data_IF_193924167696
#
_entry.id   IF_193924167696
#
_cell.length_a   1.000
_cell.length_b   1.000
_cell.length_c   1.000
_cell.angle_alpha   90.00
_cell.angle_beta   90.00
_cell.angle_gamma   90.00
#
_symmetry.space_group_name_H-M   'P 1'
#
loop_
_entity.id
_entity.type
_entity.pdbx_description
1 polymer ?
#
# COMPACT_ATOMS: atom_id res chain seq x y z
N UNK A 1 44.57 28.96 16.70
CA UNK A 1 45.36 27.96 15.61
C UNK A 1 44.98 26.45 15.17
N UNK A 2 44.04 25.99 15.90
CA UNK A 2 43.59 24.63 16.27
C UNK A 2 42.30 24.05 14.84
N UNK A 3 42.10 25.00 13.81
CA UNK A 3 41.07 24.94 12.66
C UNK A 3 41.63 23.25 11.81
N UNK A 4 43.14 23.00 11.32
CA UNK A 4 43.31 21.87 10.65
C UNK A 4 43.16 20.64 11.40
N UNK A 5 43.14 20.45 12.61
CA UNK A 5 43.16 19.15 13.58
C UNK A 5 41.80 18.82 13.90
N UNK A 6 40.60 19.87 13.70
CA UNK A 6 38.83 19.19 13.69
C UNK A 6 38.71 19.03 12.33
N UNK A 7 38.97 19.17 10.88
CA UNK A 7 38.97 19.28 9.61
C UNK A 7 39.12 17.84 9.42
N UNK A 8 40.68 17.34 9.94
CA UNK A 8 41.24 15.89 9.69
C UNK A 8 40.31 14.97 10.58
N UNK A 9 39.84 15.34 12.10
CA UNK A 9 39.15 14.26 12.41
C UNK A 9 37.68 14.15 11.92
N UNK A 10 37.19 14.93 11.47
CA UNK A 10 35.54 14.93 10.92
C UNK A 10 35.93 14.28 9.38
N UNK A 11 37.21 14.49 8.70
CA UNK A 11 37.37 13.58 7.80
C UNK A 11 37.55 12.02 7.75
N UNK A 12 38.38 11.78 9.08
CA UNK A 12 38.70 10.59 9.57
C UNK A 12 37.39 9.96 10.28
N UNK A 13 36.55 10.35 10.36
CA UNK A 13 34.90 9.79 10.72
C UNK A 13 34.31 9.30 10.39
N UNK A 14 34.49 9.17 8.89
CA UNK A 14 33.98 8.10 7.95
C UNK A 14 34.78 7.39 7.23
N UNK A 15 34.09 6.10 7.33
CA UNK A 15 35.09 5.12 6.50
C UNK A 15 35.39 4.94 5.29
N UNK A 16 34.85 5.74 4.57
CA UNK A 16 34.98 6.21 2.94
C UNK A 16 35.98 7.07 3.10
N UNK A 17 36.44 8.57 3.91
CA UNK A 17 36.84 9.24 4.24
C UNK A 17 38.89 8.62 4.14
N UNK A 18 38.52 7.52 5.22
CA UNK A 18 40.11 7.27 5.58
C UNK A 18 40.10 6.20 4.34
N UNK A 19 39.47 5.45 3.94
CA UNK A 19 39.97 4.75 2.59
C UNK A 19 40.53 5.54 1.83
N UNK A 20 39.91 6.35 1.23
CA UNK A 20 40.48 7.18 0.03
C UNK A 20 41.45 7.78 0.26
N UNK A 21 41.70 8.48 1.75
CA UNK A 21 42.96 8.90 1.89
C UNK A 21 44.00 7.93 1.96
N UNK A 22 43.59 6.75 2.25
CA UNK A 22 44.86 5.97 2.44
C UNK A 22 45.48 5.47 1.00
N UNK A 23 44.48 5.31 0.43
CA UNK A 23 44.75 5.56 -1.55
C UNK A 23 45.69 6.41 -2.25
N UNK A 24 45.37 7.82 -1.48
CA UNK A 24 45.71 8.76 -1.95
C UNK A 24 47.26 8.74 -1.65
N UNK A 25 47.39 8.62 0.05
CA UNK A 25 48.74 8.51 0.09
C UNK A 25 49.87 7.26 -0.12
N UNK A 26 49.29 6.18 -0.71
CA UNK A 26 49.43 4.99 -1.23
C UNK A 26 50.38 5.53 -2.45
N UNK A 27 49.18 6.25 -3.51
CA UNK A 27 49.77 6.30 -4.63
C UNK A 27 50.70 7.69 -4.61
N UNK A 28 50.68 8.58 -3.86
CA UNK A 28 51.98 9.39 -3.60
C UNK A 28 53.32 9.19 -2.85
N UNK A 29 53.55 8.20 -2.17
CA UNK A 29 54.69 7.38 -2.39
C UNK A 29 55.05 6.38 -3.19
N UNK A 30 54.03 5.57 -4.08
CA UNK A 30 54.42 4.91 -4.90
C UNK A 30 54.91 6.25 -6.11
N UNK A 31 54.58 6.61 -6.35
CA UNK A 31 54.64 7.84 -7.03
C UNK A 31 55.91 8.56 -7.12
N UNK A 32 56.56 8.74 -5.84
CA UNK A 32 57.37 9.58 -5.20
C UNK A 32 58.84 8.24 -5.21
N UNK A 33 58.08 6.87 -4.93
CA UNK A 33 59.60 6.08 -4.69
C UNK A 33 59.76 5.48 -6.02
N UNK A 34 58.69 5.60 -7.12
CA UNK A 34 59.01 4.85 -8.36
C UNK A 34 59.97 5.97 -9.16
N UNK A 35 59.68 7.34 -8.76
CA UNK A 35 60.26 8.21 -9.85
C UNK A 35 62.04 8.30 -9.10
N UNK A 36 61.94 8.41 -7.70
CA UNK A 36 63.43 8.12 -7.29
C UNK A 36 64.06 7.39 -7.76
N UNK A 37 63.47 5.90 -7.51
CA UNK A 37 64.49 4.82 -7.69
C UNK A 37 64.29 3.99 -9.54
N UNK A 38 63.22 4.59 -10.23
CA UNK A 38 63.59 4.21 -11.63
C UNK A 38 64.23 5.12 -12.51
N UNK A 39 63.24 6.42 -12.41
CA UNK A 39 62.93 7.58 -13.36
C UNK A 39 63.96 8.74 -13.35
N UNK A 40 64.12 8.75 -12.18
CA UNK A 40 65.39 9.95 -11.62
C UNK A 40 66.68 10.25 -12.84
N UNK A 41 67.05 9.34 -13.06
CA UNK A 41 68.19 9.17 -13.86
C UNK A 41 67.74 9.32 -15.50
N UNK A 42 66.64 9.60 -16.18
CA UNK A 42 65.99 9.43 -17.30
C UNK A 42 65.80 10.89 -17.44
N UNK A 43 66.13 11.47 -18.05
CA UNK A 43 66.09 12.96 -18.61
C UNK A 43 64.49 13.19 -19.64
N UNK A 44 64.10 12.03 -20.16
CA UNK A 44 63.04 12.19 -20.97
C UNK A 44 61.58 12.04 -19.98
N UNK A 45 62.03 11.72 -18.58
CA UNK A 45 60.87 10.99 -17.80
C UNK A 45 60.55 12.35 -16.52
N UNK A 46 59.47 12.25 -16.12
CA UNK A 46 58.81 13.07 -15.55
C UNK A 46 58.05 12.35 -14.33
N UNK A 47 58.27 13.40 -13.44
CA UNK A 47 56.84 13.10 -11.95
C UNK A 47 55.40 12.22 -12.60
N UNK A 48 55.04 13.05 -13.57
CA UNK A 48 54.18 12.54 -14.10
C UNK A 48 53.70 11.21 -14.76
N UNK A 49 54.65 10.21 -15.26
CA UNK A 49 55.19 9.13 -16.01
C UNK A 49 55.12 8.35 -14.47
N UNK A 50 55.60 8.86 -13.37
CA UNK A 50 55.83 8.27 -12.41
C UNK A 50 53.86 7.85 -11.70
N UNK A 51 53.50 8.72 -11.62
CA UNK A 51 51.89 8.76 -11.51
C UNK A 51 51.04 8.28 -12.26
N UNK A 52 51.20 8.00 -13.46
CA UNK A 52 50.85 7.13 -14.52
C UNK A 52 51.04 6.37 -14.55
N UNK A 53 52.12 5.58 -14.45
CA UNK A 53 52.38 4.64 -13.71
C UNK A 53 51.93 3.50 -12.48
N UNK A 54 51.89 3.96 -11.48
CA UNK A 54 51.09 4.16 -10.26
C UNK A 54 49.91 3.88 -10.65
N UNK A 55 49.11 4.56 -11.37
CA UNK A 55 47.47 4.52 -11.05
C UNK A 55 47.62 3.33 -12.08
N UNK A 56 47.93 3.49 -13.40
CA UNK A 56 47.46 2.42 -14.35
C UNK A 56 48.10 0.68 -13.30
N UNK A 57 48.96 0.66 -12.55
CA UNK A 57 49.58 -0.55 -11.90
C UNK A 57 48.21 -0.83 -10.96
N UNK A 58 47.93 -0.13 -10.00
CA UNK A 58 46.69 0.28 -9.41
C UNK A 58 45.50 -0.47 -10.11
N UNK A 59 45.02 0.49 -10.94
CA UNK A 59 43.95 -0.34 -11.82
C UNK A 59 43.78 -1.68 -12.46
N UNK A 60 45.08 -2.20 -12.24
CA UNK A 60 45.30 -3.79 -12.59
C UNK A 60 44.83 -3.90 -13.69
N UNK A 61 45.53 -2.89 -14.73
CA UNK A 61 45.78 -2.04 -16.23
C UNK A 61 46.46 -2.80 -17.09
N UNK A 62 47.65 -2.14 -16.50
CA UNK A 62 49.12 -2.41 -16.49
C UNK A 62 49.42 -2.35 -18.08
N UNK A 63 49.65 -1.41 -18.75
CA UNK A 63 49.98 -1.60 -20.33
C UNK A 63 51.68 -1.70 -20.69
N UNK A 64 52.08 -1.98 -19.32
CA UNK A 64 53.93 -2.33 -19.97
C UNK A 64 54.87 -1.15 -20.74
N UNK A 65 54.02 -0.04 -20.48
CA UNK A 65 55.43 0.57 -21.18
C UNK A 65 55.59 1.56 -20.24
N UNK A 66 55.80 1.19 -19.16
CA UNK A 66 56.51 1.61 -18.11
C UNK A 66 56.63 0.98 -16.97
N UNK A 67 57.87 -0.01 -16.59
CA UNK A 67 58.12 -1.22 -15.78
C UNK A 67 59.54 -0.78 -14.90
N UNK A 68 59.26 -1.62 -13.58
CA UNK A 68 60.14 -1.47 -12.85
C UNK A 68 61.49 -2.05 -13.11
N UNK A 69 62.59 -1.90 -13.10
CA UNK A 69 63.90 -2.50 -13.62
C UNK A 69 64.84 -3.08 -12.17
N UNK A 70 64.60 -2.00 -11.46
CA UNK A 70 65.12 -1.99 -10.32
C UNK A 70 64.80 -2.55 -9.22
N UNK A 71 65.79 -3.20 -8.45
CA UNK A 71 65.21 -4.19 -6.82
C UNK A 71 64.00 -3.61 -6.04
N UNK A 72 64.39 -2.43 -5.78
CA UNK A 72 63.51 -1.33 -5.16
C UNK A 72 61.75 -0.80 -5.86
N UNK A 73 62.41 -0.72 -6.72
CA UNK A 73 60.89 -0.24 -7.79
C UNK A 73 60.37 -1.70 -8.08
N UNK A 74 60.69 -2.65 -8.10
CA UNK A 74 59.76 -4.10 -8.14
C UNK A 74 58.83 -4.29 -6.67
N UNK A 75 59.79 -4.16 -5.70
CA UNK A 75 58.99 -4.33 -4.74
C UNK A 75 58.16 -2.95 -4.33
N UNK A 76 58.08 -1.74 -4.83
CA UNK A 76 57.49 -0.95 -4.65
C UNK A 76 55.35 -1.51 -5.55
N UNK A 77 56.60 -2.19 -6.89
CA UNK A 77 55.44 -2.21 -7.80
C UNK A 77 54.43 -3.61 -7.69
N UNK A 78 54.96 -4.78 -6.70
CA UNK A 78 54.43 -5.82 -5.53
C UNK A 78 53.39 -5.56 -4.98
N UNK A 79 53.76 -4.39 -3.89
CA UNK A 79 52.91 -3.48 -3.35
C UNK A 79 51.83 -2.79 -3.68
N UNK A 80 51.50 -2.55 -4.72
CA UNK A 80 50.86 -1.29 -5.66
C UNK A 80 49.92 -2.57 -6.00
N UNK A 81 50.12 -3.14 -6.51
CA UNK A 81 49.63 -5.00 -7.09
C UNK A 81 48.65 -5.62 -6.04
N UNK A 82 48.81 -5.53 -5.06
CA UNK A 82 48.67 -6.00 -4.08
C UNK A 82 47.45 -5.44 -3.53
N UNK A 83 47.74 -3.85 -3.62
CA UNK A 83 46.77 -3.14 -2.94
C UNK A 83 45.87 -2.78 -3.90
N UNK A 84 45.87 -3.14 -5.53
CA UNK A 84 44.58 -2.61 -6.56
C UNK A 84 44.35 -3.45 -6.08
N UNK A 85 44.43 -4.57 -6.23
CA UNK A 85 43.39 -6.34 -6.10
C UNK A 85 42.58 -5.79 -4.39
N UNK A 86 43.44 -5.29 -3.74
CA UNK A 86 42.27 -5.48 -1.96
C UNK A 86 41.62 -4.23 -1.99
N UNK A 87 41.68 -3.11 -3.23
CA UNK A 87 40.97 -1.98 -3.44
C UNK A 87 39.76 -2.27 -4.42
N UNK A 88 39.51 -3.35 -5.28
CA UNK A 88 39.21 -3.81 -6.44
C UNK A 88 38.32 -4.60 -5.40
N UNK A 89 38.47 -5.80 -4.31
CA UNK A 89 37.81 -6.75 -3.93
C UNK A 89 36.46 -5.77 -3.10
N UNK A 90 37.05 -4.82 -2.13
CA UNK A 90 36.72 -3.86 -1.27
C UNK A 90 35.51 -3.19 -2.18
N UNK A 91 35.71 -2.37 -3.06
CA UNK A 91 34.71 -1.99 -3.85
C UNK A 91 33.78 -2.93 -4.69
N UNK A 92 33.96 -3.72 -4.83
CA UNK A 92 33.57 -4.87 -5.36
C UNK A 92 32.32 -5.31 -4.34
N UNK A 93 32.96 -5.76 -3.29
CA UNK A 93 32.38 -6.11 -1.58
C UNK A 93 31.26 -4.94 -1.35
N UNK A 94 31.64 -3.81 -1.29
CA UNK A 94 31.09 -2.74 -0.79
C UNK A 94 29.50 -2.40 -1.77
N UNK A 95 29.99 -2.85 -3.22
CA UNK A 95 28.90 -2.63 -4.39
C UNK A 95 27.64 -4.02 -3.90
N UNK A 96 27.93 -4.97 -3.65
CA UNK A 96 27.52 -6.41 -3.23
C UNK A 96 26.56 -6.34 -2.65
N UNK A 97 27.48 -5.97 -0.86
CA UNK A 97 26.77 -5.31 0.32
C UNK A 97 25.33 -4.87 -0.12
N UNK A 98 25.40 -3.42 -0.31
CA UNK A 98 24.57 -2.12 -0.87
C UNK A 98 23.35 -2.85 -1.56
N UNK A 99 23.78 -3.90 -2.47
CA UNK A 99 22.68 -4.79 -3.30
C UNK A 99 21.79 -5.35 -2.13
N UNK A 100 22.81 -6.20 -2.28
CA UNK A 100 21.95 -7.29 -0.65
C UNK A 100 21.40 -6.52 0.35
N UNK A 101 21.57 -5.66 0.79
CA UNK A 101 20.88 -5.08 2.32
C UNK A 101 19.63 -4.18 1.42
N UNK A 102 19.81 -3.86 -0.16
CA UNK A 102 18.70 -2.91 -0.64
C UNK A 102 17.48 -4.21 -0.80
N UNK A 103 17.92 -5.35 -0.97
CA UNK A 103 16.75 -6.55 -1.24
C UNK A 103 16.37 -7.10 -0.35
N UNK A 104 17.45 -7.22 1.11
CA UNK A 104 16.75 -7.75 2.07
C UNK A 104 15.66 -6.73 2.62
N UNK A 105 16.01 -5.16 2.73
CA UNK A 105 14.96 -4.50 3.24
C UNK A 105 13.73 -4.44 2.23
N UNK A 106 13.66 -4.59 1.09
CA UNK A 106 12.75 -5.10 0.23
C UNK A 106 12.10 -6.18 1.18
N UNK A 107 12.76 -7.40 1.10
CA UNK A 107 12.19 -8.55 1.86
C UNK A 107 11.49 -8.13 2.94
N UNK A 108 11.93 -8.14 3.76
CA UNK A 108 11.46 -7.89 5.44
C UNK A 108 10.47 -6.25 5.30
N UNK A 109 9.67 -5.96 4.18
CA UNK A 109 8.86 -4.90 3.98
C UNK A 109 9.35 -3.70 5.15
N UNK A 110 10.86 -3.09 4.65
CA UNK A 110 11.39 -1.91 5.04
C UNK A 110 11.68 -0.87 4.41
N UNK A 111 11.38 -1.38 2.39
CA UNK A 111 11.47 -0.50 1.61
C UNK A 111 10.12 0.52 1.36
N UNK A 112 10.20 1.09 0.62
CA UNK A 112 8.74 1.89 0.14
C UNK A 112 8.44 0.78 -1.21
N UNK A 113 6.84 0.88 -1.07
CA UNK A 113 6.11 0.65 -1.77
C UNK A 113 5.59 1.76 -3.08
N UNK A 114 6.00 1.69 -4.21
CA UNK A 114 5.54 2.75 -5.40
C UNK A 114 4.86 1.92 -6.22
N UNK A 115 3.22 2.51 -5.86
CA UNK A 115 2.33 1.88 -6.38
C UNK A 115 0.94 2.67 -6.49
N UNK A 116 -0.04 2.81 -7.09
CA UNK A 116 -1.40 3.65 -7.45
C UNK A 116 -2.60 2.34 -7.53
N UNK A 117 -3.80 3.02 -7.28
CA UNK A 117 -4.86 2.29 -7.30
C UNK A 117 -4.80 0.96 -6.68
N UNK A 118 -3.55 0.79 -5.89
CA UNK A 118 -4.02 -0.44 -4.67
C UNK A 118 -5.14 -0.12 -3.55
N UNK A 119 -5.97 -1.45 -3.02
CA UNK A 119 -5.92 -1.10 -1.70
C UNK A 119 -5.22 -1.04 -0.49
N UNK A 120 -5.23 -0.55 0.72
CA UNK A 120 -4.26 -0.55 1.43
C UNK A 120 -5.17 -1.39 2.95
N UNK A 121 -4.38 -2.18 3.10
CA UNK A 121 -5.27 -2.68 4.44
C UNK A 121 -4.20 -2.47 5.68
N UNK A 122 -4.70 -1.68 6.85
CA UNK A 122 -3.59 -1.41 8.24
C UNK A 122 -3.68 -2.11 8.90
N UNK A 123 -3.08 -3.23 9.74
CA UNK A 123 -3.37 -4.21 11.36
C UNK A 123 -3.29 -5.16 10.26
N UNK A 124 -3.43 -6.63 11.27
CA UNK A 124 -3.57 -7.89 10.34
C UNK A 124 -4.42 -8.51 11.96
N UNK A 125 -5.22 -9.31 11.60
CA UNK A 125 -6.07 -10.20 12.35
C UNK A 125 -6.86 -11.89 11.48
N UNK A 126 -7.07 -12.46 12.57
CA UNK A 126 -8.09 -13.66 11.81
C UNK A 126 -8.63 -13.63 10.60
N UNK A 127 -9.01 -11.94 10.30
CA UNK A 127 -10.02 -11.86 9.35
C UNK A 127 -9.59 -11.02 8.00
N UNK A 128 -8.09 -10.80 8.32
CA UNK A 128 -7.50 -10.35 7.17
C UNK A 128 -6.87 -10.62 5.99
N UNK A 129 -6.57 -12.22 5.75
CA UNK A 129 -7.05 -13.09 4.74
C UNK A 129 -7.87 -13.51 3.94
N UNK A 130 -9.49 -12.93 4.43
CA UNK A 130 -10.48 -13.06 3.31
C UNK A 130 -10.75 -11.53 3.06
N UNK A 131 -10.37 -10.69 3.65
CA UNK A 131 -10.18 -9.61 3.33
C UNK A 131 -9.31 -9.34 1.89
N UNK A 132 -7.84 -9.30 2.37
CA UNK A 132 -7.03 -9.67 1.21
C UNK A 132 -7.64 -10.36 0.38
N UNK A 133 -8.53 -11.47 0.18
CA UNK A 133 -9.02 -12.19 -1.11
C UNK A 133 -10.27 -11.74 -1.91
N UNK A 134 -10.86 -11.04 -1.15
CA UNK A 134 -11.98 -10.13 -1.58
C UNK A 134 -11.70 -9.21 -1.79
N UNK A 135 -10.50 -8.37 -1.97
CA UNK A 135 -10.43 -7.41 -2.50
C UNK A 135 -9.18 -7.60 -3.69
N UNK A 136 -8.62 -8.71 -3.68
CA UNK A 136 -7.74 -8.87 -4.67
C UNK A 136 -8.28 -9.90 -5.90
N UNK A 137 -9.73 -10.08 -5.54
CA UNK A 137 -10.92 -10.75 -6.43
C UNK A 137 -11.50 -9.31 -7.08
N UNK A 138 -11.83 -8.59 -6.34
CA UNK A 138 -12.90 -7.49 -6.51
C UNK A 138 -11.60 -6.00 -7.15
N UNK A 139 -10.33 -6.44 -7.85
CA UNK A 139 -9.82 -5.64 -7.53
C UNK A 139 -9.45 -5.82 -9.72
N UNK A 140 -9.39 -3.93 -10.24
CA UNK A 140 -9.07 -4.48 -11.72
C UNK A 140 -7.97 -5.30 -11.99
N UNK A 141 -8.09 -6.06 -13.36
CA UNK A 141 -6.74 -6.71 -13.87
C UNK A 141 -5.69 -5.71 -14.15
N UNK A 142 -4.56 -5.28 -12.95
CA UNK A 142 -3.70 -4.04 -13.39
C UNK A 142 -1.91 -5.37 -13.20
N UNK A 143 -1.33 -4.43 -13.68
CA UNK A 143 0.23 -4.87 -13.95
C UNK A 143 0.69 -5.08 -12.43
N UNK A 144 0.71 -4.92 -11.59
CA UNK A 144 1.36 -4.06 -10.28
C UNK A 144 0.26 -4.81 -8.89
N UNK A 145 1.35 -4.65 -7.54
CA UNK A 145 0.40 -5.18 -6.67
C UNK A 145 -1.30 -4.27 -6.24
N UNK A 146 -2.13 -5.21 -6.15
CA UNK A 146 -3.64 -4.99 -6.09
C UNK A 146 -3.72 -4.40 -4.32
N UNK A 147 -2.90 -4.90 -3.27
CA UNK A 147 -3.39 -4.82 -2.14
C UNK A 147 -2.00 -4.63 -1.46
N UNK A 148 -1.44 -3.40 -0.35
CA UNK A 148 -0.29 -3.83 0.11
C UNK A 148 -0.84 -3.40 1.60
N UNK A 149 -0.57 -4.43 2.86
CA UNK A 149 -0.47 -4.90 3.41
C UNK A 149 0.30 -4.19 4.51
N UNK A 150 -0.10 -3.32 5.55
CA UNK A 150 1.26 -2.57 6.56
C UNK A 150 0.82 -2.91 7.77
N UNK A 151 1.39 -3.34 8.57
CA UNK A 151 1.39 -4.63 9.69
C UNK A 151 2.60 -4.56 10.59
N UNK A 152 2.63 -4.98 11.88
CA UNK A 152 3.79 -4.96 12.59
C UNK A 152 3.91 -7.15 12.75
N UNK A 153 3.59 -7.87 11.55
CA UNK A 153 4.05 -8.97 11.83
C UNK A 153 5.39 -9.05 11.22
N UNK A 154 5.42 -10.40 11.40
CA UNK A 154 7.25 -11.21 10.58
C UNK A 154 7.02 -11.33 9.02
N UNK A 155 8.32 -11.01 8.51
CA UNK A 155 8.28 -11.35 6.78
C UNK A 155 7.90 -12.57 6.75
N UNK A 156 7.81 -13.69 7.60
CA UNK A 156 7.74 -15.26 7.67
C UNK A 156 6.61 -15.37 7.50
N UNK A 157 5.41 -14.58 8.32
CA UNK A 157 3.97 -14.92 8.80
C UNK A 157 3.79 -14.17 7.42
N UNK A 158 3.91 -13.11 6.76
CA UNK A 158 3.31 -12.76 5.60
C UNK A 158 3.65 -12.88 4.63
N UNK A 159 4.94 -14.18 4.25
CA UNK A 159 5.13 -14.94 3.17
C UNK A 159 3.98 -16.16 3.59
N UNK A 160 3.82 -16.93 4.65
CA UNK A 160 2.95 -17.80 4.55
C UNK A 160 1.37 -17.28 3.83
N UNK A 161 1.28 -16.03 4.69
CA UNK A 161 -0.50 -15.61 4.52
C UNK A 161 -0.35 -15.53 2.99
N UNK A 162 0.53 -15.01 2.70
CA UNK A 162 0.38 -14.37 0.59
C UNK A 162 0.54 -15.64 0.26
N UNK A 163 1.29 -16.82 0.61
CA UNK A 163 1.43 -18.22 -0.20
C UNK A 163 -0.14 -18.72 0.14
N UNK A 164 -0.96 -18.82 0.79
CA UNK A 164 -2.19 -19.67 1.68
C UNK A 164 -3.37 -18.64 0.06
N UNK A 165 -3.10 -17.57 0.49
CA UNK A 165 -4.19 -16.93 -0.65
C UNK A 165 -3.79 -16.80 -2.10
N UNK A 166 -2.60 -17.44 -2.67
CA UNK A 166 -1.99 -17.44 -3.52
C UNK A 166 -1.80 -15.85 -4.39
N UNK A 167 -1.43 -15.02 -3.38
CA UNK A 167 -0.73 -13.40 -4.32
C UNK A 167 0.36 -13.16 -3.83
N UNK A 168 0.78 -13.86 -4.08
CA UNK A 168 2.65 -13.81 -3.94
C UNK A 168 3.06 -12.48 -4.85
N UNK A 169 2.44 -12.27 -6.19
CA UNK A 169 2.73 -11.43 -7.06
C UNK A 169 1.63 -9.71 -7.26
N UNK A 170 0.86 -10.18 -6.13
CA UNK A 170 -0.01 -8.99 -6.13
C UNK A 170 -0.52 -8.15 -4.84
N UNK A 171 0.25 -8.91 -4.22
CA UNK A 171 0.31 -8.34 -2.72
C UNK A 171 1.62 -8.16 -2.33
N UNK A 172 1.34 -6.70 -1.35
CA UNK A 172 2.98 -6.26 -1.16
C UNK A 172 2.74 -5.76 0.22
N UNK A 173 3.82 -5.65 1.00
CA UNK A 173 4.37 -5.31 2.69
C UNK A 173 4.67 -4.32 2.86
N UNK A 174 4.58 -3.53 3.84
CA UNK A 174 5.02 -2.87 4.67
C UNK A 174 4.66 -3.04 6.00
N UNK A 175 6.10 -3.61 6.77
CA UNK A 175 6.30 -4.33 7.99
C UNK A 175 6.34 -2.49 9.30
N UNK A 176 5.61 -2.68 10.00
CA UNK A 176 5.41 -1.38 11.17
C UNK A 176 4.49 -1.82 12.04
N UNK A 177 3.99 -0.57 12.99
CA UNK A 177 2.24 -0.08 13.52
C UNK A 177 1.98 0.78 12.16
N UNK A 178 0.79 0.73 12.30
CA UNK A 178 0.07 1.61 10.99
C UNK A 178 -0.10 3.19 11.72
N UNK A 179 -0.07 2.95 12.72
CA UNK A 179 -0.17 4.39 13.57
C UNK A 179 1.59 5.29 13.73
N UNK A 180 2.21 4.73 13.13
CA UNK A 180 3.08 5.54 12.56
C UNK A 180 3.44 5.79 11.40
N UNK A 181 3.12 7.57 11.57
CA UNK A 181 3.44 8.16 10.21
C UNK A 181 4.60 8.01 9.00
N UNK A 182 5.88 7.35 9.16
CA UNK A 182 6.82 6.98 8.82
C UNK A 182 6.78 5.54 8.15
N UNK A 183 5.85 5.01 8.97
CA UNK A 183 5.92 3.16 8.04
C UNK A 183 4.43 3.92 7.19
N UNK A 184 3.64 4.33 7.74
CA UNK A 184 2.52 4.28 6.74
C UNK A 184 2.96 5.15 5.59
N UNK A 185 3.54 6.34 5.37
CA UNK A 185 3.94 6.84 4.29
C UNK A 185 4.58 6.12 3.07
N UNK A 186 4.93 4.88 3.95
CA UNK A 186 6.25 4.15 2.88
C UNK A 186 5.33 3.49 2.01
N UNK A 187 3.85 3.29 2.12
CA UNK A 187 2.75 2.29 1.73
C UNK A 187 2.12 2.51 0.11
N UNK A 188 2.60 4.06 0.27
CA UNK A 188 1.71 5.32 -0.65
C UNK A 188 0.47 5.85 -0.12
N UNK A 189 -0.21 5.52 0.58
CA UNK A 189 -1.16 6.17 1.02
C UNK A 189 -2.31 6.90 -0.35
N UNK A 190 -1.79 8.23 -0.24
CA UNK A 190 -2.53 9.03 -1.14
C UNK A 190 -3.07 8.52 -2.60
N UNK A 191 -1.96 7.53 -3.28
CA UNK A 191 -2.47 7.45 -4.23
C UNK A 191 -3.12 5.82 -4.51
N UNK A 192 -3.35 5.39 -2.92
CA UNK A 192 -4.52 4.17 -2.94
C UNK A 192 -6.02 4.88 -3.34
N UNK A 193 -6.25 3.66 -3.86
CA UNK A 193 -8.32 3.43 -4.15
C UNK A 193 -9.03 3.60 -2.83
N UNK A 194 -8.79 3.04 -1.87
CA UNK A 194 -9.14 2.88 -0.48
C UNK A 194 -8.37 1.74 0.28
N UNK A 195 -8.69 2.75 1.42
CA UNK A 195 -7.75 2.04 2.79
C UNK A 195 -9.24 0.98 4.08
N UNK A 196 -8.38 0.45 4.76
CA UNK A 196 -8.94 -0.76 5.56
C UNK A 196 -7.98 -0.91 6.68
N UNK A 197 -9.01 -0.23 7.75
CA UNK A 197 -8.03 -0.82 9.08
C UNK A 197 -8.57 -1.72 9.47
N UNK A 198 -7.91 -2.57 10.21
CA UNK A 198 -8.42 -3.69 10.62
C UNK A 198 -7.85 -3.47 12.67
N UNK A 199 -8.85 -3.98 13.07
CA UNK A 199 -8.65 -3.95 14.78
C UNK A 199 -7.62 -5.19 15.16
N UNK A 200 -6.68 -5.34 16.02
CA UNK A 200 -5.36 -6.33 16.09
C UNK A 200 -6.31 -7.13 17.29
N UNK A 201 -6.00 -8.49 17.42
CA UNK A 201 -6.49 -9.61 18.24
C UNK A 201 -5.49 -9.53 19.20
N UNK A 202 -5.38 -9.92 20.31
CA UNK A 202 -4.86 -9.94 21.39
C UNK A 202 -4.60 -9.05 22.53
N UNK A 203 -5.31 -7.79 22.05
CA UNK A 203 -5.48 -6.62 22.94
C UNK A 203 -6.74 -6.64 23.62
N UNK A 204 -6.76 -5.89 24.79
CA UNK A 204 -7.99 -5.31 25.20
C UNK A 204 -9.57 -4.47 24.27
N UNK A 205 -10.57 -4.42 24.24
CA UNK A 205 -11.01 -4.08 23.32
C UNK A 205 -10.93 -2.71 23.09
N UNK A 206 -10.63 -1.57 24.36
CA UNK A 206 -10.26 0.07 24.66
C UNK A 206 -8.93 -0.06 23.66
N UNK A 207 -8.03 -0.83 24.12
CA UNK A 207 -6.67 -0.49 23.81
C UNK A 207 -6.84 -1.07 21.97
N UNK A 208 -7.13 -2.33 21.65
CA UNK A 208 -6.63 -2.41 20.08
C UNK A 208 -8.01 -0.94 19.39
N UNK A 209 -8.63 -0.94 19.59
CA UNK A 209 -9.57 0.48 19.10
C UNK A 209 -8.97 1.87 19.15
N UNK A 210 -8.39 2.27 20.37
CA UNK A 210 -7.43 3.09 20.53
C UNK A 210 -5.91 3.13 19.16
N UNK A 211 -5.27 1.68 19.05
CA UNK A 211 -4.38 1.87 17.86
C UNK A 211 -5.13 2.38 16.53
N UNK A 212 -6.62 1.52 16.45
CA UNK A 212 -7.28 1.76 15.00
C UNK A 212 -7.78 3.54 14.84
N UNK A 213 -8.15 4.28 16.18
CA UNK A 213 -7.72 5.37 15.61
C UNK A 213 -6.99 5.99 15.61
N UNK A 214 -5.80 5.74 16.21
CA UNK A 214 -4.26 6.40 15.86
C UNK A 214 -4.10 6.39 14.52
N UNK A 215 -4.23 4.99 14.08
CA UNK A 215 -3.86 4.65 12.62
C UNK A 215 -4.86 5.76 11.73
N UNK A 216 -5.99 5.74 12.07
CA UNK A 216 -6.98 6.55 11.28
C UNK A 216 -6.58 8.22 11.54
N UNK A 217 -6.25 8.79 12.48
CA UNK A 217 -5.38 10.30 12.23
C UNK A 217 -4.50 10.29 11.74
N UNK A 218 -3.46 9.10 11.53
CA UNK A 218 -2.26 9.02 10.95
C UNK A 218 -2.87 8.91 9.30
N UNK A 219 -3.36 8.20 8.92
CA UNK A 219 -3.91 7.86 8.04
C UNK A 219 -4.70 8.92 6.96
N UNK A 220 -5.47 10.18 7.57
CA UNK A 220 -6.12 11.04 6.95
C UNK A 220 -5.24 12.34 7.03
N UNK A 221 -4.12 12.21 7.64
CA UNK A 221 -3.10 13.53 7.95
C UNK A 221 -2.43 13.07 6.61
N UNK A 222 -2.04 11.92 6.28
CA UNK A 222 -1.15 11.58 4.94
C UNK A 222 -2.38 11.40 3.56
N UNK A 223 -3.76 10.95 3.27
CA UNK A 223 -4.18 10.56 2.58
C UNK A 223 -5.47 11.33 2.67
N UNK A 224 -5.89 12.49 3.15
CA UNK A 224 -6.97 13.18 3.42
C UNK A 224 -8.47 12.61 2.49
N UNK A 225 -8.31 12.71 0.82
CA UNK A 225 -9.46 12.45 0.59
C UNK A 225 -9.63 10.90 -0.07
N UNK A 226 -8.99 10.08 0.31
CA UNK A 226 -8.90 8.73 0.19
C UNK A 226 -9.83 8.38 0.92
N UNK A 227 -10.73 6.86 0.34
CA UNK A 227 -11.83 6.28 1.48
C UNK A 227 -11.28 5.12 2.52
N UNK A 228 -11.67 5.74 4.05
CA UNK A 228 -11.38 5.04 4.83
C UNK A 228 -12.39 4.26 5.23
N UNK A 229 -11.88 3.17 5.96
CA UNK A 229 -13.08 1.88 6.09
C UNK A 229 -12.24 1.21 8.03
N UNK A 230 -13.03 1.40 8.55
CA UNK A 230 -12.37 0.48 9.97
C UNK A 230 -12.87 -0.11 10.27
N UNK A 231 -12.09 -1.18 11.07
CA UNK A 231 -13.37 -2.30 12.39
C UNK A 231 -12.71 -1.36 13.48
N UNK A 232 -13.83 -1.94 14.46
CA UNK A 232 -14.24 -1.49 15.73
C UNK A 232 -14.69 -2.75 16.56
N UNK A 233 -13.94 -2.73 18.24
CA UNK A 233 -14.55 -3.90 19.13
C UNK A 233 -15.75 -3.08 19.96
N UNK A 234 -16.07 -1.86 20.03
CA UNK A 234 -16.46 -0.96 20.75
C UNK A 234 -16.93 -0.09 20.03
N UNK A 235 -18.87 -0.19 20.21
CA UNK A 235 -19.88 0.41 19.74
C UNK A 235 -19.70 1.95 20.03
N UNK A 236 -19.38 2.00 21.10
CA UNK A 236 -19.43 3.62 21.80
C UNK A 236 -18.27 4.45 20.68
N UNK A 237 -17.20 3.67 20.21
CA UNK A 237 -16.21 4.46 19.40
C UNK A 237 -16.68 4.60 18.22
N UNK A 238 -17.79 3.95 17.64
CA UNK A 238 -17.99 4.27 16.13
C UNK A 238 -17.77 6.44 15.97
N UNK A 239 -18.35 6.84 17.18
CA UNK A 239 -18.73 8.23 16.82
C UNK A 239 -16.99 8.76 16.99
N UNK A 240 -15.93 8.40 17.60
CA UNK A 240 -15.01 8.82 17.94
C UNK A 240 -13.85 8.10 16.59
N UNK A 241 -14.28 7.07 15.53
CA UNK A 241 -13.69 7.03 14.15
C UNK A 241 -14.36 7.62 13.48
N UNK A 242 -15.09 8.14 13.29
CA UNK A 242 -16.19 9.01 11.85
C UNK A 242 -15.55 10.59 12.20
N UNK A 243 -15.27 10.53 13.74
CA UNK A 243 -14.35 11.93 13.71
C UNK A 243 -13.19 12.38 13.28
N UNK A 244 -12.71 10.90 13.71
CA UNK A 244 -11.11 10.91 12.89
C UNK A 244 -11.22 10.57 11.59
N UNK A 245 -12.17 10.71 11.02
CA UNK A 245 -12.31 11.15 9.07
C UNK A 245 -12.81 9.64 9.07
N UNK A 246 -12.70 8.64 9.70
CA UNK A 246 -13.40 6.77 8.93
C UNK A 246 -14.69 7.04 8.46
N UNK A 247 -14.81 6.80 7.33
CA UNK A 247 -16.39 6.86 6.54
C UNK A 247 -16.74 5.98 6.64
N UNK A 248 -16.48 4.83 6.81
CA UNK A 248 -17.79 3.49 7.68
C UNK A 248 -16.74 2.66 8.69
N UNK A 249 -17.60 2.32 9.64
CA UNK A 249 -16.97 1.51 10.92
C UNK A 249 -17.92 0.59 11.06
N UNK A 250 -16.93 -0.54 10.82
CA UNK A 250 -17.90 -2.18 11.10
C UNK A 250 -17.37 -2.13 12.89
N UNK A 251 -18.71 -2.83 13.14
CA UNK A 251 -18.17 -2.87 14.38
C UNK A 251 -18.15 -5.08 14.56
N UNK A 252 -16.89 -5.22 15.55
CA UNK A 252 -16.79 -7.07 14.97
C UNK A 252 -17.55 -7.46 16.00
N UNK A 253 -18.15 -8.69 14.95
CA UNK A 253 -19.72 -9.52 15.56
C UNK A 253 -21.08 -8.94 15.73
N UNK A 254 -21.11 -7.54 15.69
CA UNK A 254 -22.34 -7.06 15.37
C UNK A 254 -23.12 -7.97 14.09
N UNK A 255 -22.62 -7.86 12.76
CA UNK A 255 -23.58 -8.56 11.94
C UNK A 255 -23.84 -10.27 12.18
N UNK A 256 -22.72 -10.73 13.15
CA UNK A 256 -23.07 -11.95 13.27
C UNK A 256 -23.60 -12.02 14.63
N UNK A 257 -24.17 -11.36 15.66
CA UNK A 257 -25.23 -11.11 16.61
C UNK A 257 -26.28 -10.76 15.67
N UNK A 258 -26.97 -9.93 15.01
CA UNK A 258 -27.96 -9.71 14.06
C UNK A 258 -28.19 -10.68 13.29
N UNK A 259 -27.50 -11.41 12.71
CA UNK A 259 -27.04 -12.26 11.81
C UNK A 259 -28.28 -13.99 13.19
N UNK A 260 -27.66 -14.09 13.88
CA UNK A 260 -28.19 -15.46 14.75
C UNK A 260 -29.62 -14.82 15.42
N UNK A 261 -29.80 -13.60 15.76
CA UNK A 261 -30.96 -13.02 16.03
C UNK A 261 -32.01 -13.43 15.28
N UNK A 262 -32.03 -13.10 13.34
CA UNK A 262 -32.91 -13.21 12.62
C UNK A 262 -33.09 -14.59 12.65
N UNK A 263 -32.21 -15.68 12.61
CA UNK A 263 -32.36 -16.60 12.04
C UNK A 263 -33.16 -17.61 13.07
N UNK A 264 -33.37 -17.20 14.16
CA UNK A 264 -35.03 -17.69 15.17
C UNK A 264 -35.78 -16.86 15.11
N UNK A 265 -35.93 -15.69 14.04
CA UNK A 265 -37.36 -15.45 13.38
C UNK A 265 -37.76 -16.91 12.32
N UNK A 266 -36.56 -16.75 11.41
CA UNK A 266 -37.23 -17.43 10.22
C UNK A 266 -35.39 -17.36 9.60
N UNK A 267 -35.06 -18.90 9.28
CA UNK A 267 -34.11 -19.29 9.06
C UNK A 267 -33.65 -18.66 7.58
N UNK A 268 -34.39 -18.48 6.80
CA UNK A 268 -34.34 -18.52 5.30
C UNK A 268 -33.88 -17.09 5.28
N UNK A 269 -34.38 -15.87 5.92
CA UNK A 269 -33.44 -14.74 6.08
C UNK A 269 -31.97 -14.24 6.26
N UNK A 270 -31.40 -15.41 6.59
CA UNK A 270 -29.64 -15.16 6.49
C UNK A 270 -29.48 -16.05 5.37
N UNK A 271 -30.26 -16.94 4.91
CA UNK A 271 -29.35 -17.45 3.88
C UNK A 271 -29.67 -16.83 2.50
N UNK A 272 -31.32 -16.04 2.31
CA UNK A 272 -31.40 -14.37 1.46
C UNK A 272 -29.89 -13.12 1.73
N UNK A 273 -29.80 -12.87 2.99
CA UNK A 273 -28.54 -12.37 3.12
C UNK A 273 -27.21 -12.13 2.69
N UNK A 274 -26.68 -13.99 2.86
CA UNK A 274 -25.61 -14.45 2.62
C UNK A 274 -25.83 -14.42 0.86
N UNK A 275 -26.96 -15.07 0.33
CA UNK A 275 -27.28 -14.61 -1.49
C UNK A 275 -26.73 -13.54 -1.82
N UNK A 276 -27.37 -12.37 -1.18
CA UNK A 276 -27.25 -10.96 -1.21
C UNK A 276 -25.83 -10.36 -1.41
N UNK A 277 -25.00 -10.73 -0.13
CA UNK A 277 -23.76 -10.19 0.26
C UNK A 277 -22.57 -11.02 -0.80
N UNK A 278 -23.46 -12.11 -1.50
CA UNK A 278 -22.63 -13.04 -2.44
C UNK A 278 -21.58 -13.64 -2.22
N UNK A 279 -20.68 -14.42 -3.53
CA UNK A 279 -19.40 -15.24 -3.45
C UNK A 279 -18.34 -13.93 -4.47
N UNK A 280 -17.00 -13.95 -3.78
CA UNK A 280 -16.55 -13.12 -4.96
C UNK A 280 -16.31 -13.83 -6.69
N UNK A 281 -16.56 -12.55 -6.96
CA UNK A 281 -17.25 -12.52 -8.55
C UNK A 281 -18.82 -12.73 -8.85
N UNK A 282 -19.34 -13.21 -7.54
CA UNK A 282 -21.08 -13.46 -8.03
C UNK A 282 -21.99 -12.33 -6.91
N UNK A 283 -21.76 -11.27 -7.17
CA UNK A 283 -22.59 -10.20 -6.16
C UNK A 283 -24.12 -10.05 -7.14
N UNK A 284 -24.91 -10.72 -5.97
CA UNK A 284 -26.42 -10.18 -6.35
C UNK A 284 -26.57 -8.64 -6.49
N UNK A 285 -26.22 -8.02 -5.50
CA UNK A 285 -26.44 -6.63 -5.13
C UNK A 285 -25.05 -5.86 -5.70
N UNK A 286 -25.78 -5.05 -6.40
CA UNK A 286 -24.77 -4.07 -6.93
C UNK A 286 -25.26 -2.58 -6.76
N UNK A 287 -24.30 -1.87 -6.24
CA UNK A 287 -24.05 0.20 -6.19
C UNK A 287 -24.15 0.23 -7.66
N UNK A 288 -24.39 1.49 -8.30
CA UNK A 288 -24.74 2.20 -9.07
C UNK A 288 -24.53 3.85 -9.23
N UNK A 289 -24.21 4.57 -9.94
CA UNK A 289 -24.49 5.40 -9.69
C UNK A 289 -25.72 5.83 -10.52
N UNK A 290 -26.57 7.20 -10.16
CA UNK A 290 -27.59 7.31 -11.21
C UNK A 290 -27.38 8.65 -12.76
N UNK A 291 -27.96 7.86 -13.55
CA UNK A 291 -27.00 8.37 -14.59
C UNK A 291 -28.38 10.07 -14.44
N UNK A 292 -27.66 10.55 -15.54
CA UNK A 292 -28.57 12.22 -15.41
C UNK A 292 -29.76 12.78 -15.15
N UNK A 293 -30.59 11.41 -16.29
CA UNK A 293 -31.61 11.34 -16.71
C UNK A 293 -32.56 10.97 -15.42
N UNK A 294 -31.87 10.27 -14.29
CA UNK A 294 -32.96 9.42 -13.53
C UNK A 294 -32.59 10.27 -12.40
N UNK A 295 -31.70 11.54 -12.36
CA UNK A 295 -31.83 12.13 -11.37
C UNK A 295 -33.20 13.19 -11.01
N UNK A 296 -33.81 13.41 -12.17
CA UNK A 296 -34.76 14.06 -12.22
C UNK A 296 -35.93 12.96 -12.41
N UNK A 297 -36.59 11.78 -11.96
CA UNK A 297 -37.53 10.76 -11.84
C UNK A 297 -37.67 10.93 -10.17
N UNK A 298 -38.79 10.31 -10.56
CA UNK A 298 -39.25 9.60 -9.02
C UNK A 298 -39.06 8.05 -9.01
N UNK A 299 -38.84 7.47 -7.53
CA UNK A 299 -37.87 6.10 -7.30
C UNK A 299 -39.57 5.16 -8.46
N UNK A 300 -40.58 5.55 -8.58
CA UNK A 300 -41.45 4.36 -8.92
C UNK A 300 -41.26 4.39 -10.50
N UNK A 301 -40.45 5.98 -10.67
CA UNK A 301 -40.65 5.31 -12.32
C UNK A 301 -38.87 5.29 -12.77
N UNK A 302 -38.36 4.77 -11.62
CA UNK A 302 -36.79 4.13 -12.36
C UNK A 302 -37.13 2.63 -12.08
N UNK A 303 -38.07 2.10 -10.70
CA UNK A 303 -38.79 1.19 -10.66
C UNK A 303 -39.19 0.38 -11.78
N UNK A 304 -40.26 1.39 -12.46
CA UNK A 304 -40.91 0.66 -13.48
C UNK A 304 -39.78 0.39 -15.10
N UNK A 305 -38.82 1.53 -15.10
CA UNK A 305 -38.12 1.56 -15.92
C UNK A 305 -37.40 0.45 -15.95
N UNK A 306 -36.66 0.00 -15.03
CA UNK A 306 -35.73 -1.04 -14.54
C UNK A 306 -36.14 -2.44 -14.71
N UNK A 307 -37.40 -2.41 -14.47
CA UNK A 307 -38.30 -4.08 -14.46
C UNK A 307 -39.24 -3.88 -16.14
N UNK A 308 -38.96 -3.22 -16.56
CA UNK A 308 -39.46 -2.97 -18.17
C UNK A 308 -37.96 -3.22 -18.60
N UNK A 309 -36.77 -3.13 -18.46
CA UNK A 309 -35.68 -3.33 -19.18
C UNK A 309 -35.04 -4.74 -18.78
N UNK A 310 -36.20 -5.44 -17.67
CA UNK A 310 -36.47 -7.01 -17.32
C UNK A 310 -35.10 -7.41 -16.45
N UNK A 311 -34.09 -6.57 -16.61
CA UNK A 311 -32.38 -7.14 -16.19
C UNK A 311 -31.90 -6.72 -14.42
N UNK A 312 -32.78 -5.71 -14.11
CA UNK A 312 -32.23 -5.67 -12.23
C UNK A 312 -33.36 -4.93 -11.62
N UNK A 313 -33.55 -5.19 -10.37
CA UNK A 313 -34.60 -4.44 -9.42
C UNK A 313 -33.80 -3.64 -8.63
N UNK A 314 -34.05 -2.61 -8.79
CA UNK A 314 -33.40 -1.18 -7.65
C UNK A 314 -34.53 -1.77 -6.63
N UNK A 315 -33.72 -1.69 -5.23
CA UNK A 315 -34.07 -1.71 -4.27
C UNK A 315 -33.99 -0.79 -2.79
N UNK A 316 -32.57 -0.21 -3.46
CA UNK A 316 -32.23 0.88 -2.12
C UNK A 316 -31.66 2.03 -3.22
N UNK A 317 -31.53 3.45 -2.43
CA UNK A 317 -30.99 4.21 -3.20
C UNK A 317 -29.90 5.24 -2.00
N UNK A 318 -28.80 5.48 -2.43
CA UNK A 318 -27.72 6.01 -1.16
C UNK A 318 -27.51 7.26 -1.62
N UNK A 319 -26.76 7.77 -1.18
CA UNK A 319 -26.00 9.05 -0.62
C UNK A 319 -24.46 9.00 -0.03
N UNK A 320 -23.45 9.07 -1.01
CA UNK A 320 -21.74 8.66 -0.83
C UNK A 320 -21.40 9.52 0.55
N UNK A 321 -21.93 10.78 0.61
CA UNK A 321 -21.52 12.35 1.60
C UNK A 321 -22.31 12.93 1.96
N UNK A 322 -22.25 12.79 3.56
CA UNK A 322 -22.64 14.03 3.73
C UNK A 322 -22.03 14.82 5.09
N UNK A 323 -21.99 16.25 4.41
CA UNK A 323 -21.41 17.13 5.38
C UNK A 323 -22.16 17.09 6.64
N UNK A 324 -21.82 16.62 7.74
CA UNK A 324 -22.33 17.24 9.00
C UNK A 324 -22.24 18.78 9.50
N UNK A 325 -23.47 19.52 9.42
CA UNK A 325 -23.31 20.52 9.57
C UNK A 325 -23.61 21.12 11.29
N UNK A 326 -22.96 21.69 11.87
CA UNK A 326 -22.70 21.77 13.27
C UNK A 326 -24.25 21.64 14.13
N UNK A 327 -25.45 22.16 13.06
CA UNK A 327 -26.65 22.13 13.46
C UNK A 327 -27.32 20.88 13.93
N UNK A 328 -26.69 19.71 13.20
CA UNK A 328 -26.91 18.19 13.33
C UNK A 328 -26.25 17.75 14.85
N UNK A 329 -24.92 18.49 15.18
CA UNK A 329 -23.69 18.01 16.44
C UNK A 329 -24.50 18.97 17.49
N UNK A 330 -25.45 19.52 17.81
CA UNK A 330 -25.75 20.09 19.26
C UNK A 330 -27.54 20.10 19.23
N UNK A 331 -27.73 19.71 20.64
CA UNK A 331 -29.00 19.76 20.82
C UNK A 331 -29.85 20.73 20.67
N UNK A 332 -30.54 21.24 19.91
CA UNK A 332 -31.17 22.82 19.49
C UNK A 332 -32.02 23.58 20.64
N UNK A 333 -32.59 22.75 21.82
CA UNK A 333 -33.16 23.36 22.97
C UNK A 333 -32.12 23.95 24.22
N UNK A 334 -30.74 23.76 23.85
CA UNK A 334 -29.91 24.69 24.64
C UNK A 334 -29.75 25.92 24.46
N UNK A 335 -29.82 26.99 25.05
CA UNK A 335 -29.39 28.31 24.79
C UNK A 335 -28.09 28.61 24.10
N UNK A 336 -26.81 27.43 25.01
CA UNK A 336 -25.18 27.94 23.87
C UNK A 336 -25.48 27.74 22.80
N UNK A 337 -26.10 26.45 22.20
CA UNK A 337 -26.02 25.61 21.17
C UNK A 337 -26.91 26.69 20.12
N UNK A 338 -27.55 27.49 20.35
CA UNK A 338 -28.00 28.78 19.56
C UNK A 338 -26.84 29.63 19.04
N UNK A 339 -26.48 30.13 20.58
CA UNK A 339 -25.40 30.80 20.41
C UNK A 339 -23.92 30.46 19.29
N UNK A 340 -23.59 29.43 19.35
CA UNK A 340 -22.65 28.94 18.60
C UNK A 340 -23.26 28.32 17.38
N UNK A 341 -24.62 28.47 16.68
CA UNK A 341 -24.98 28.37 15.37
C UNK A 341 -25.15 29.83 15.49
N UNK A 342 -25.42 31.10 16.05
CA UNK A 342 -25.70 31.93 15.16
C UNK A 342 -24.08 32.79 15.20
N UNK A 343 -23.03 32.26 15.99
CA UNK A 343 -21.56 32.61 15.57
C UNK A 343 -21.35 32.13 14.87
N UNK A 344 -21.23 31.10 13.93
CA UNK A 344 -20.92 30.29 12.18
C UNK A 344 -21.87 31.03 11.67
N UNK A 345 -22.88 31.74 11.82
CA UNK A 345 -23.13 32.30 10.72
C UNK A 345 -23.07 33.73 10.68
N UNK A 346 -22.79 34.20 11.45
CA UNK A 346 -22.38 35.59 11.63
C UNK A 346 -20.81 35.97 10.66
N UNK A 347 -19.85 34.88 10.79
CA UNK A 347 -18.71 34.65 10.33
C UNK A 347 -18.66 34.15 8.66
N UNK A 348 -19.73 33.38 8.12
CA UNK A 348 -19.75 33.07 6.81
C UNK A 348 -19.63 31.65 6.97
N UNK A 349 -19.38 31.18 7.96
CA UNK A 349 -18.74 29.80 8.11
C UNK A 349 -20.09 28.88 7.92
N UNK A 350 -20.66 27.82 6.78
CA UNK A 350 -21.78 26.91 7.14
C UNK A 350 -21.91 25.64 7.96
N UNK A 351 -20.93 26.01 8.45
CA UNK A 351 -20.91 24.52 9.87
C UNK A 351 -20.57 23.61 9.42
N UNK A 352 -19.53 23.41 8.00
CA UNK A 352 -19.46 22.55 8.53
C UNK A 352 -18.19 21.55 9.16
N UNK A 353 -18.80 20.32 10.00
CA UNK A 353 -17.46 20.29 10.82
C UNK A 353 -17.13 18.21 10.14
N UNK A 354 -17.58 17.53 9.31
CA UNK A 354 -17.23 16.27 9.25
C UNK A 354 -18.48 15.49 7.82
N UNK A 355 -17.88 14.67 8.09
CA UNK A 355 -18.71 13.18 7.03
C UNK A 355 -19.26 12.20 7.87
N UNK A 356 -20.46 12.13 7.32
CA UNK A 356 -20.82 11.17 8.01
C UNK A 356 -20.77 10.32 6.81
N UNK A 357 -20.69 8.70 6.74
CA UNK A 357 -20.36 7.68 6.06
C UNK A 357 -22.46 7.59 5.43
N UNK A 358 -22.35 6.56 4.34
CA UNK A 358 -22.91 6.45 3.68
C UNK A 358 -24.71 6.37 3.67
N UNK A 359 -25.72 7.37 3.53
CA UNK A 359 -26.80 6.55 3.50
C UNK A 359 -27.73 6.30 2.88
N UNK A 360 -28.35 5.06 3.39
CA UNK A 360 -29.03 4.03 2.13
C UNK A 360 -30.74 3.67 2.76
N UNK A 361 -31.40 4.25 1.81
CA UNK A 361 -32.81 4.43 1.94
C UNK A 361 -33.13 3.02 1.37
N UNK A 362 -33.80 1.93 2.14
CA UNK A 362 -34.11 1.00 1.37
C UNK A 362 -35.86 1.09 1.23
N UNK A 363 -35.90 0.78 -0.17
CA UNK A 363 -37.53 0.78 -0.51
C UNK A 363 -37.77 2.10 -0.13
N UNK A 364 -37.38 3.65 -0.59
CA UNK A 364 -37.56 4.48 -0.23
C UNK A 364 -39.19 5.16 -0.59
N UNK A 365 -40.11 4.05 -1.06
CA UNK A 365 -41.45 5.15 -1.53
C UNK A 365 -41.32 5.23 -3.02
N UNK A 366 -42.71 5.56 -3.55
CA UNK A 366 -42.98 5.80 -4.80
C UNK A 366 -42.37 6.83 -5.48
N UNK A 367 -42.67 8.14 -4.24
CA UNK A 367 -42.29 9.96 -4.51
C UNK A 367 -41.83 10.18 -4.54
N UNK A 368 -40.43 9.64 -3.93
CA UNK A 368 -39.32 10.15 -3.65
C UNK A 368 -38.40 10.51 -4.70
N UNK A 369 -38.03 11.86 -4.63
CA UNK A 369 -37.27 12.43 -5.58
C UNK A 369 -35.53 11.65 -5.42
N UNK A 370 -34.92 11.79 -6.71
CA UNK A 370 -33.83 11.12 -6.61
C UNK A 370 -32.56 12.03 -7.12
N UNK A 371 -33.09 13.73 -6.96
CA UNK A 371 -32.06 14.41 -6.93
C UNK A 371 -30.89 14.67 -6.32
N UNK A 372 -31.32 14.36 -4.74
CA UNK A 372 -30.48 14.44 -3.70
C UNK A 372 -29.79 13.02 -3.40
N UNK A 373 -29.93 11.91 -4.50
CA UNK A 373 -29.61 10.76 -4.39
C UNK A 373 -27.86 11.13 -5.49
N UNK A 374 -27.04 9.85 -5.05
CA UNK A 374 -25.91 9.83 -5.19
C UNK A 374 -26.23 8.49 -6.37
N UNK A 375 -26.66 7.70 -5.98
CA UNK A 375 -26.99 6.32 -7.02
C UNK A 375 -27.71 5.37 -6.51
N UNK A 376 -28.28 4.56 -6.67
CA UNK A 376 -29.19 3.50 -6.79
C UNK A 376 -28.27 1.65 -6.72
N UNK A 377 -28.84 1.03 -5.25
CA UNK A 377 -28.73 -0.43 -5.21
C UNK A 377 -29.29 -0.89 -5.87
N UNK A 378 -29.23 -2.20 -6.85
CA UNK A 378 -29.78 -3.11 -7.73
C UNK A 378 -29.70 -4.69 -7.28
N UNK A 379 -30.57 -5.49 -7.53
CA UNK A 379 -30.40 -6.84 -7.67
C UNK A 379 -30.48 -7.38 -9.06
N UNK A 380 -29.28 -8.22 -9.64
CA UNK A 380 -29.50 -8.96 -10.74
C UNK A 380 -28.02 -9.15 -11.20
N UNK A 381 -27.77 -10.15 -12.07
CA UNK A 381 -26.45 -10.79 -12.47
C UNK A 381 -27.42 -10.64 -14.26
N UNK A 382 -26.14 -10.16 -14.88
CA UNK A 382 -24.55 -10.60 -14.54
C UNK A 382 -23.52 -9.16 -15.06
N UNK A 383 -22.31 -9.44 -14.63
CA UNK A 383 -21.16 -8.68 -14.95
C UNK A 383 -20.71 -9.08 -16.48
N UNK A 384 -20.29 -8.31 -17.12
CA UNK A 384 -19.98 -8.23 -18.44
C UNK A 384 -18.73 -9.56 -19.18
N UNK A 385 -19.26 -10.36 -19.52
CA UNK A 385 -18.42 -11.40 -20.09
C UNK A 385 -19.38 -12.14 -21.15
N UNK A 386 -19.84 -10.84 -22.44
CA UNK A 386 -20.30 -11.17 -23.60
C UNK A 386 -20.48 -10.30 -24.67
N UNK A 387 -19.68 -10.71 -25.37
CA UNK A 387 -19.50 -9.84 -26.86
C UNK A 387 -17.64 -10.62 -27.17
N UNK A 388 -17.88 -11.77 -27.01
CA UNK A 388 -17.26 -12.34 -27.84
C UNK A 388 -18.27 -12.28 -29.43
N UNK A 389 -17.90 -11.88 -30.37
CA UNK A 389 -18.95 -11.96 -31.45
C UNK A 389 -18.38 -13.73 -32.01
N UNK A 390 -19.13 -14.75 -31.37
CA UNK A 390 -19.26 -16.12 -32.30
C UNK A 390 -20.36 -16.93 -31.11
N UNK A 391 -21.22 -16.66 -31.92
CA UNK A 391 -22.35 -17.62 -31.25
C UNK A 391 -22.37 -19.54 -31.26
N UNK A 392 -22.08 -19.95 -30.52
CA UNK A 392 -22.71 -21.58 -30.73
C UNK A 392 -22.47 -21.91 -29.71
N UNK A 393 -23.85 -22.42 -28.83
CA UNK A 393 -24.13 -23.02 -27.55
C UNK A 393 -22.89 -24.55 -27.21
N UNK A 394 -22.57 -24.65 -26.45
CA UNK A 394 -21.65 -25.93 -26.21
C UNK A 394 -22.84 -27.09 -26.00
N UNK A 395 -22.66 -27.81 -26.92
CA UNK A 395 -23.64 -29.37 -26.57
C UNK A 395 -23.49 -29.91 -25.35
N UNK A 396 -24.34 -30.58 -25.32
CA UNK A 396 -25.25 -31.89 -24.40
C UNK A 396 -24.44 -32.78 -24.58
N UNK A 397 -23.03 -33.36 -24.06
CA UNK A 397 -22.54 -34.88 -24.34
C UNK A 397 -23.62 -35.81 -23.68
N UNK A 398 -24.21 -37.11 -25.10
CA UNK A 398 -24.97 -37.84 -24.21
C UNK A 398 -24.52 -38.99 -23.89
N UNK A 399 -24.88 -39.89 -22.86
CA UNK A 399 -24.63 -41.22 -22.16
C UNK A 399 -25.01 -42.05 -23.40
N UNK A 400 -23.89 -42.70 -23.72
CA UNK A 400 -23.68 -43.83 -24.42
C UNK A 400 -23.76 -45.00 -23.32
N UNK A 401 -24.89 -45.89 -23.49
CA UNK A 401 -25.31 -47.34 -22.42
C UNK A 401 -25.50 -48.19 -24.12
N UNK A 402 -24.38 -49.37 -24.18
CA UNK A 402 -24.65 -50.59 -25.14
C UNK A 402 -23.83 -51.75 -24.61
N UNK A 403 -24.06 -52.73 -23.78
CA UNK A 403 -23.55 -53.67 -23.58
C UNK A 403 -22.23 -54.29 -24.65
N UNK A 404 -22.28 -55.66 -23.97
CA UNK A 404 -22.08 -57.11 -24.58
C UNK A 404 -21.04 -57.85 -24.10
N UNK A 405 -21.31 -59.32 -23.34
CA UNK A 405 -20.31 -60.12 -23.99
C UNK A 405 -19.31 -60.84 -23.21
N UNK A 406 -19.54 -61.89 -22.02
CA UNK A 406 -18.33 -62.57 -21.31
C UNK A 406 -17.68 -63.56 -22.77
N UNK A 407 -16.57 -64.70 -21.85
CA UNK A 407 -16.92 -65.91 -21.04
C UNK A 407 -16.13 -65.80 -19.89
#
# INVERSE_FOLDING_TARGET
>A
MNAPASLLRRLLASTLATATALVAVMLLLATLGFYYFELRHDPSRTLFDALWWAMVTLSTVGYGDIVPVTVPGRIIGMGMMGAGIGIMAALTGNLASALIERRNRKRQGLAPVKTSGHCLVLGYNSHAAGLIKALAAAAPPTRGPVVVLVAPITPEAFAEAAADIGLENRLEFCRGNPAQEGVLGRASPATARAAYILSQDGLAPEEADQQTLLAALTFRGLAPKVQLYAEALLETNRQHLARAGVDVTLIRGDLTERALGTMGEHPALWHFMERLLGTPGHRAMQARALSHDERGLRWSQVVARSMADGRRLPVAVFRIKRDITIKELLDADTALDQFILELFAAYGQEGRIGNQGPVVLVNPGDEVDLSAFDGCIVLGGETAAAKDHRGKPAGTSPSDDAGGGAP
#
